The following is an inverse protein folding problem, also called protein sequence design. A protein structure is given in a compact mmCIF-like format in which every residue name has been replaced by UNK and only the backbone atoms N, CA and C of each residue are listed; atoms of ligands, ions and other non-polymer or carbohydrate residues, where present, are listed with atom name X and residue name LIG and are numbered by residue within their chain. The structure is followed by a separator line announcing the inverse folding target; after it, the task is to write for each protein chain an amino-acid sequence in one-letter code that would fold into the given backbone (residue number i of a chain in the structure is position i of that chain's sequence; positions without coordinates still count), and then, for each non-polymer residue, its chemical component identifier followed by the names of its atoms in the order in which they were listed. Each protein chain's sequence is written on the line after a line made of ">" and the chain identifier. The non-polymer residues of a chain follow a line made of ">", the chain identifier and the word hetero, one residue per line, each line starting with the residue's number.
data_IF_135295333405
#
_entry.id   IF_135295333405
#
_cell.length_a   1.000
_cell.length_b   1.000
_cell.length_c   1.000
_cell.angle_alpha   90.00
_cell.angle_beta   90.00
_cell.angle_gamma   90.00
#
_symmetry.space_group_name_H-M   'P 1'
#
loop_
_entity.id
_entity.type
_entity.pdbx_description
1 polymer ?
#
# COMPACT_ATOMS: atom_id res chain seq x y z
N UNK A 1 2.50 33.36 4.29
CA UNK A 1 2.10 31.82 4.94
C UNK A 1 0.65 32.34 4.15
N UNK A 2 0.11 31.47 3.03
CA UNK A 2 -0.80 31.79 2.20
C UNK A 2 -1.56 30.60 3.08
N UNK A 3 -3.38 31.56 3.59
CA UNK A 3 -4.49 30.80 3.31
C UNK A 3 -4.98 30.43 2.51
N UNK A 4 -5.18 28.89 2.10
CA UNK A 4 -6.03 28.18 0.98
C UNK A 4 -7.38 28.82 0.47
N UNK A 5 -8.19 29.54 0.30
CA UNK A 5 -9.45 29.85 -0.32
C UNK A 5 -10.67 28.74 -0.18
N UNK A 6 -11.52 28.82 -0.09
CA UNK A 6 -12.14 27.61 -0.37
C UNK A 6 -12.36 27.73 -2.13
N UNK A 7 -12.55 25.77 -2.09
CA UNK A 7 -12.63 25.77 -3.06
C UNK A 7 -13.21 24.95 -3.71
N UNK A 8 -13.81 24.32 -4.86
CA UNK A 8 -15.14 23.77 -5.57
C UNK A 8 -14.99 23.32 -6.39
N UNK A 9 -14.63 21.80 -7.19
CA UNK A 9 -14.34 20.86 -8.12
C UNK A 9 -15.32 20.61 -7.98
N UNK A 10 -15.78 21.04 -9.51
CA UNK A 10 -17.54 19.49 -10.47
C UNK A 10 -17.45 18.40 -9.96
N UNK A 11 -16.00 17.97 -10.66
CA UNK A 11 -15.13 16.35 -10.92
C UNK A 11 -14.43 16.68 -9.85
N UNK A 12 -13.76 15.47 -9.44
CA UNK A 12 -12.47 14.84 -8.60
C UNK A 12 -12.16 13.28 -9.09
N UNK A 13 -11.82 12.76 -10.03
CA UNK A 13 -11.77 11.56 -9.74
C UNK A 13 -9.92 11.31 -9.38
N UNK A 14 -9.93 9.77 -8.93
CA UNK A 14 -8.57 9.82 -8.61
C UNK A 14 -8.60 8.24 -8.78
N UNK A 15 -7.63 8.11 -10.09
CA UNK A 15 -7.28 6.62 -10.35
C UNK A 15 -5.55 6.37 -9.81
N UNK A 16 -5.84 5.42 -9.27
CA UNK A 16 -4.48 4.12 -8.88
C UNK A 16 -3.83 3.61 -10.14
N UNK A 17 -3.16 3.39 -10.26
CA UNK A 17 -1.81 2.48 -11.43
C UNK A 17 -0.26 1.42 -11.32
N UNK A 18 0.02 0.98 -11.51
CA UNK A 18 1.19 1.29 -11.91
C UNK A 18 1.29 1.51 -13.26
N UNK A 19 2.69 2.03 -13.69
CA UNK A 19 2.88 2.86 -14.91
C UNK A 19 4.59 1.91 -14.54
N UNK A 20 4.72 1.32 -16.05
CA UNK A 20 5.97 1.36 -16.87
C UNK A 20 6.65 2.18 -17.52
N UNK A 21 6.13 3.50 -16.97
CA UNK A 21 7.38 4.41 -17.83
C UNK A 21 7.64 5.28 -16.88
N UNK A 22 8.70 5.93 -16.45
CA UNK A 22 9.75 6.40 -16.00
C UNK A 22 8.90 8.01 -16.09
N UNK A 23 8.55 8.63 -14.73
CA UNK A 23 7.88 9.79 -15.03
C UNK A 23 8.88 10.77 -14.71
N UNK A 24 10.16 10.97 -15.01
CA UNK A 24 11.68 12.00 -15.23
C UNK A 24 10.88 13.09 -16.13
N UNK A 25 11.03 14.04 -16.02
CA UNK A 25 10.71 15.45 -16.95
C UNK A 25 11.18 15.61 -17.93
N UNK A 26 11.97 14.50 -18.56
CA UNK A 26 12.58 14.93 -19.74
C UNK A 26 13.04 13.76 -20.16
N UNK A 27 13.01 12.39 -19.92
CA UNK A 27 13.61 11.23 -20.65
C UNK A 27 14.93 11.44 -20.60
N UNK A 28 15.55 11.83 -19.27
CA UNK A 28 16.89 11.25 -19.07
C UNK A 28 18.04 10.05 -19.37
N UNK A 29 18.93 10.43 -20.43
CA UNK A 29 19.74 9.23 -20.70
C UNK A 29 19.23 8.25 -21.79
N UNK A 30 18.59 8.86 -22.95
CA UNK A 30 18.03 8.11 -23.51
C UNK A 30 16.80 7.04 -23.64
N UNK A 31 16.07 7.49 -21.59
CA UNK A 31 14.87 6.26 -22.01
C UNK A 31 13.54 7.60 -22.11
N UNK A 32 12.72 6.92 -22.93
CA UNK A 32 12.02 7.42 -24.05
C UNK A 32 11.27 8.35 -22.06
N UNK A 33 10.90 9.54 -22.29
CA UNK A 33 10.21 9.95 -20.82
C UNK A 33 8.65 9.84 -21.04
N UNK A 34 7.60 9.56 -20.06
CA UNK A 34 6.64 9.52 -20.00
C UNK A 34 5.55 10.04 -21.84
N UNK A 35 4.82 9.40 -21.90
CA UNK A 35 3.83 9.63 -23.06
C UNK A 35 3.07 11.39 -23.24
N UNK A 36 2.87 11.50 -24.02
CA UNK A 36 2.28 12.89 -24.29
C UNK A 36 0.64 12.61 -23.99
N UNK A 37 0.36 11.48 -24.37
CA UNK A 37 -0.99 10.70 -24.27
C UNK A 37 -0.83 9.90 -22.50
N UNK A 38 -1.91 10.49 -21.62
CA UNK A 38 -2.19 10.30 -20.13
C UNK A 38 -2.16 8.65 -20.21
N UNK A 39 -2.94 7.84 -21.19
CA UNK A 39 -3.12 6.69 -20.69
C UNK A 39 -2.14 5.73 -20.52
N UNK A 40 -1.34 6.06 -21.86
CA UNK A 40 -0.48 5.21 -22.79
C UNK A 40 0.87 5.13 -21.22
N UNK A 41 0.90 5.51 -20.23
CA UNK A 41 1.57 6.02 -19.11
C UNK A 41 1.32 5.07 -17.77
N UNK A 42 0.22 4.34 -17.68
CA UNK A 42 -0.58 3.22 -17.22
C UNK A 42 -0.53 2.12 -17.60
N UNK A 43 0.08 1.33 -16.60
CA UNK A 43 -0.98 -0.41 -17.09
C UNK A 43 -2.06 -0.59 -16.74
N UNK A 44 -2.48 -1.79 -17.91
CA UNK A 44 -3.83 -2.22 -17.21
C UNK A 44 -4.30 -2.59 -16.11
N UNK A 45 -3.79 -1.92 -14.90
CA UNK A 45 -4.40 -2.06 -13.47
C UNK A 45 -5.09 -0.84 -13.04
N UNK A 46 -5.06 0.22 -14.22
CA UNK A 46 -5.52 1.26 -13.47
C UNK A 46 -7.02 1.43 -13.46
N UNK A 47 -7.29 2.00 -12.04
CA UNK A 47 -8.56 1.58 -11.48
C UNK A 47 -8.95 3.48 -10.54
N UNK A 48 -9.81 3.13 -10.80
CA UNK A 48 -10.58 4.84 -10.63
C UNK A 48 -11.40 4.47 -9.37
N UNK A 49 -10.34 5.10 -7.76
CA UNK A 49 -10.95 4.69 -6.33
C UNK A 49 -11.24 5.64 -5.80
N UNK A 50 -11.76 7.04 -6.60
CA UNK A 50 -12.48 7.81 -6.23
C UNK A 50 -13.63 8.17 -7.64
N UNK A 51 -14.72 8.75 -7.44
CA UNK A 51 -15.42 9.79 -8.11
C UNK A 51 -15.83 10.73 -7.41
N UNK A 52 -16.39 11.86 -8.14
CA UNK A 52 -17.22 12.96 -7.62
C UNK A 52 -16.60 14.33 -7.23
N UNK A 53 -17.82 15.35 -6.85
CA UNK A 53 -17.19 16.59 -6.45
C UNK A 53 -15.94 16.23 -5.27
N UNK A 54 -15.19 17.55 -5.33
CA UNK A 54 -14.41 17.55 -4.16
C UNK A 54 -14.58 19.43 -3.69
N UNK A 55 -15.04 19.40 -2.48
CA UNK A 55 -15.24 20.66 -1.66
C UNK A 55 -14.79 20.85 -0.31
N UNK A 56 -13.33 21.80 -0.19
CA UNK A 56 -12.57 22.61 0.94
C UNK A 56 -13.24 23.71 1.41
N UNK A 57 -13.79 24.33 2.14
CA UNK A 57 -13.66 25.76 3.11
C UNK A 57 -12.17 26.17 2.96
N UNK A 58 -11.55 27.34 3.42
CA UNK A 58 -10.60 27.57 4.10
C UNK A 58 -9.60 26.73 4.89
N UNK A 59 -8.47 27.17 4.24
CA UNK A 59 -7.60 25.78 4.95
C UNK A 59 -6.50 27.12 5.49
N UNK A 60 -5.85 26.74 6.55
CA UNK A 60 -4.82 27.77 7.09
C UNK A 60 -3.37 27.26 6.28
N UNK A 61 -2.37 27.84 6.41
CA UNK A 61 -1.46 27.99 5.49
C UNK A 61 -1.21 26.53 5.28
N UNK A 62 -0.53 25.62 4.45
CA UNK A 62 0.16 24.66 4.01
C UNK A 62 1.30 25.08 4.08
N UNK A 63 2.28 23.63 4.68
CA UNK A 63 3.38 23.78 5.48
C UNK A 63 4.03 23.54 6.78
N UNK A 64 2.93 23.68 7.58
CA UNK A 64 3.43 23.51 8.99
C UNK A 64 2.87 22.53 9.74
N UNK A 65 3.36 22.23 10.89
CA UNK A 65 3.23 20.56 10.99
C UNK A 65 1.50 20.36 11.78
N UNK A 66 0.98 21.73 11.56
CA UNK A 66 -0.31 21.50 12.09
C UNK A 66 -1.34 21.66 10.61
N UNK A 67 -0.77 21.81 9.65
CA UNK A 67 -1.81 21.76 8.55
C UNK A 67 -2.89 20.40 8.32
N UNK A 68 -3.88 20.83 7.92
CA UNK A 68 -5.43 19.99 7.89
C UNK A 68 -5.21 19.19 6.40
N UNK A 69 -5.05 17.69 6.60
CA UNK A 69 -5.07 17.22 5.47
C UNK A 69 -6.55 16.98 5.28
N UNK A 70 -6.88 16.50 4.42
CA UNK A 70 -8.29 16.59 3.64
C UNK A 70 -8.42 15.30 2.76
N UNK A 71 -9.09 14.29 3.69
CA UNK A 71 -9.33 12.60 2.97
C UNK A 71 -9.72 13.00 1.99
N UNK A 72 -8.83 11.67 1.53
CA UNK A 72 -9.74 11.67 -0.01
C UNK A 72 -11.03 10.77 -0.02
N UNK A 73 -11.43 9.99 0.86
CA UNK A 73 -12.44 9.43 0.74
C UNK A 73 -12.82 8.35 -0.30
N UNK A 74 -11.73 7.61 -0.32
CA UNK A 74 -11.52 6.58 -1.52
C UNK A 74 -12.86 5.39 -1.24
N UNK A 75 -13.43 5.14 -2.60
CA UNK A 75 -14.70 4.38 -2.30
C UNK A 75 -14.09 2.74 -2.95
N UNK A 76 -13.01 2.44 -3.63
CA UNK A 76 -11.98 1.86 -4.34
C UNK A 76 -10.92 1.29 -3.03
N UNK A 77 -10.33 0.01 -3.55
CA UNK A 77 -8.98 -0.15 -3.32
C UNK A 77 -8.33 -0.70 -4.52
N UNK A 78 -6.87 -0.35 -4.21
CA UNK A 78 -5.76 -0.28 -5.44
C UNK A 78 -4.30 -1.56 -4.84
N UNK A 79 -3.85 -2.31 -5.32
CA UNK A 79 -3.07 -3.20 -4.66
C UNK A 79 -2.10 -3.02 -6.06
N UNK A 80 -0.92 -2.70 -5.55
CA UNK A 80 0.50 -2.21 -6.30
C UNK A 80 1.03 -3.93 -5.86
N UNK A 81 1.98 -3.81 -6.79
CA UNK A 81 3.26 -4.71 -6.57
C UNK A 81 4.59 -4.23 -7.18
N UNK A 82 5.19 -3.63 -5.90
CA UNK A 82 6.24 -3.26 -6.10
C UNK A 82 7.46 -3.90 -7.06
N UNK A 83 7.64 -5.79 -7.15
CA UNK A 83 8.19 -6.41 -7.61
C UNK A 83 8.31 -6.36 -8.76
N UNK A 84 7.41 -6.01 -9.60
CA UNK A 84 7.63 -5.77 -10.96
C UNK A 84 7.86 -4.61 -11.58
N UNK A 85 8.48 -3.99 -10.63
CA UNK A 85 9.65 -2.78 -11.07
C UNK A 85 8.74 -1.56 -11.87
N UNK A 86 7.58 -1.64 -11.76
CA UNK A 86 6.64 -0.24 -12.01
C UNK A 86 6.55 0.48 -11.14
N UNK A 87 6.40 1.83 -11.63
CA UNK A 87 6.03 3.20 -10.45
C UNK A 87 4.50 2.99 -9.83
N UNK A 88 4.49 3.48 -8.55
CA UNK A 88 2.98 3.82 -8.39
C UNK A 88 2.10 5.23 -8.68
N UNK A 89 1.65 4.62 -9.25
CA UNK A 89 1.32 6.73 -9.82
C UNK A 89 -0.30 6.38 -9.32
N UNK A 90 -0.56 8.08 -8.94
CA UNK A 90 -1.83 8.60 -8.16
C UNK A 90 -1.82 9.58 -9.90
N UNK A 91 -2.83 9.28 -10.32
CA UNK A 91 -3.52 10.68 -11.41
C UNK A 91 -4.98 10.83 -10.72
N UNK A 92 -4.91 12.31 -11.09
CA UNK A 92 -6.06 12.54 -10.76
C UNK A 92 -6.47 13.82 -11.80
N UNK A 93 -8.15 13.11 -12.26
CA UNK A 93 -8.44 13.81 -12.97
C UNK A 93 -9.74 14.70 -12.92
N UNK A 94 -9.98 16.37 -13.00
CA UNK A 94 -10.64 17.00 -12.25
C UNK A 94 -10.95 18.03 -13.44
N UNK A 95 -12.14 18.33 -13.57
CA UNK A 95 -12.40 19.83 -14.35
C UNK A 95 -11.82 21.30 -13.70
N UNK A 96 -11.60 22.13 -14.24
CA UNK A 96 -11.47 23.37 -14.01
C UNK A 96 -12.08 23.97 -13.22
N UNK A 97 -11.73 24.60 -11.83
CA UNK A 97 -12.55 25.61 -10.70
C UNK A 97 -13.69 26.84 -11.13
N UNK A 98 -14.76 26.60 -10.93
CA UNK A 98 -15.67 27.74 -10.41
C UNK A 98 -15.04 28.98 -9.84
N UNK A 99 -13.86 29.45 -9.15
CA UNK A 99 -12.92 30.04 -8.91
C UNK A 99 -12.14 30.08 -9.28
N UNK A 100 -11.09 31.57 -9.90
CA UNK A 100 -10.31 31.92 -10.18
C UNK A 100 -9.62 31.81 -8.87
N UNK A 101 -8.43 31.80 -8.66
CA UNK A 101 -7.23 31.87 -7.66
C UNK A 101 -6.13 32.93 -7.78
N UNK A 102 -6.23 33.78 -7.22
CA UNK A 102 -5.33 34.85 -7.87
C UNK A 102 -4.09 34.62 -7.67
N UNK A 103 -3.78 33.07 -6.54
CA UNK A 103 -2.57 32.88 -6.48
C UNK A 103 -2.37 31.36 -6.35
N UNK A 104 -1.26 30.43 -6.89
CA UNK A 104 -1.44 29.03 -6.86
C UNK A 104 -1.20 28.57 -5.48
N UNK A 105 -2.42 27.47 -5.28
CA UNK A 105 -2.01 26.93 -3.89
C UNK A 105 -0.85 26.24 -3.82
N UNK A 106 -0.12 26.40 -3.18
CA UNK A 106 1.73 25.87 -3.16
C UNK A 106 2.22 24.75 -4.03
N UNK A 107 2.97 25.20 -4.80
CA UNK A 107 3.46 24.33 -6.04
C UNK A 107 4.51 25.44 -6.25
N UNK A 108 5.55 26.00 -5.57
CA UNK A 108 6.69 26.72 -6.20
C UNK A 108 7.76 26.07 -6.12
N UNK A 109 8.28 25.10 -6.95
CA UNK A 109 9.92 25.14 -6.81
C UNK A 109 10.60 26.21 -7.63
N UNK A 110 11.35 27.05 -7.07
CA UNK A 110 12.26 28.27 -7.48
C UNK A 110 11.67 29.28 -7.76
N UNK A 111 12.53 30.76 -8.01
CA UNK A 111 12.38 31.65 -8.19
C UNK A 111 11.07 32.45 -8.42
N UNK A 112 10.15 33.27 -8.13
CA UNK A 112 8.53 33.42 -8.21
C UNK A 112 8.69 33.76 -9.18
N UNK A 113 7.47 33.51 -10.13
CA UNK A 113 6.85 33.19 -11.67
C UNK A 113 7.56 32.51 -12.60
N UNK A 114 8.42 30.95 -11.83
CA UNK A 114 9.11 29.87 -12.43
C UNK A 114 8.69 29.07 -11.72
N UNK A 115 7.32 28.02 -12.64
CA UNK A 115 6.74 27.23 -12.05
C UNK A 115 7.26 25.96 -12.23
N UNK A 116 8.03 25.00 -11.19
CA UNK A 116 8.46 23.32 -11.35
C UNK A 116 7.87 22.39 -11.05
N UNK A 117 6.47 22.61 -10.57
CA UNK A 117 5.75 21.29 -10.91
C UNK A 117 5.39 20.36 -12.31
N UNK A 118 5.46 19.14 -12.52
CA UNK A 118 5.12 18.63 -13.55
C UNK A 118 3.45 19.01 -13.84
N UNK A 119 3.53 19.54 -15.03
CA UNK A 119 2.42 20.06 -15.73
C UNK A 119 1.30 19.20 -16.33
N UNK A 120 0.40 18.59 -15.98
CA UNK A 120 -0.32 17.39 -16.77
C UNK A 120 -1.84 17.75 -16.90
N UNK A 121 -2.22 18.46 -18.36
CA UNK A 121 -3.26 18.81 -18.45
C UNK A 121 -3.63 20.31 -19.29
N UNK A 122 -5.09 20.35 -19.43
CA UNK A 122 -5.46 21.40 -20.26
C UNK A 122 -7.07 21.90 -19.48
N UNK A 123 -6.73 23.17 -19.09
CA UNK A 123 -7.82 23.95 -18.68
C UNK A 123 -8.85 24.33 -19.41
N UNK A 124 -9.00 24.05 -20.39
CA UNK A 124 -10.32 24.13 -21.24
C UNK A 124 -11.26 22.88 -21.27
N UNK A 125 -10.35 21.95 -21.62
CA UNK A 125 -11.37 20.29 -21.86
C UNK A 125 -11.38 19.22 -20.78
N UNK A 126 -11.91 19.23 -20.27
CA UNK A 126 -12.06 18.97 -18.56
C UNK A 126 -11.52 16.93 -18.81
N UNK A 127 -11.68 16.64 -19.79
CA UNK A 127 -11.41 15.19 -20.69
C UNK A 127 -10.17 15.15 -21.93
N UNK A 128 -9.27 15.92 -21.10
CA UNK A 128 -7.69 15.75 -22.13
C UNK A 128 -7.60 14.62 -21.84
N UNK A 129 -7.19 14.14 -22.75
CA UNK A 129 -5.78 12.89 -22.99
C UNK A 129 -4.89 12.73 -23.46
N UNK A 130 -4.54 14.13 -23.91
CA UNK A 130 -3.34 14.37 -24.18
C UNK A 130 -2.55 15.88 -23.12
N UNK A 131 -1.38 15.19 -22.30
CA UNK A 131 -0.69 16.79 -21.52
C UNK A 131 -0.09 17.84 -22.19
N UNK A 132 -0.74 18.82 -21.63
CA UNK A 132 0.07 19.90 -21.98
C UNK A 132 1.17 21.15 -21.04
N UNK A 133 2.02 21.19 -21.07
CA UNK A 133 2.67 21.56 -20.05
C UNK A 133 2.32 23.04 -19.78
N UNK A 134 2.06 23.86 -20.69
CA UNK A 134 1.48 25.35 -20.62
C UNK A 134 0.87 26.21 -19.64
N UNK A 135 0.19 25.06 -18.80
CA UNK A 135 -0.79 26.12 -17.59
C UNK A 135 -0.34 26.07 -16.14
N UNK A 136 -0.89 26.97 -15.96
CA UNK A 136 -0.85 27.58 -14.31
C UNK A 136 -1.63 26.76 -13.84
N UNK A 137 -1.70 25.47 -13.42
CA UNK A 137 -2.97 24.54 -12.82
C UNK A 137 -2.35 24.18 -11.27
N UNK A 138 -3.60 24.15 -10.62
CA UNK A 138 -3.28 23.13 -8.96
C UNK A 138 -2.79 22.03 -8.92
N UNK A 139 -2.00 21.84 -7.88
CA UNK A 139 -0.65 20.41 -8.04
C UNK A 139 -1.20 20.79 -6.47
N UNK A 140 -2.03 19.66 -5.85
CA UNK A 140 -2.27 18.67 -4.99
C UNK A 140 -1.03 18.28 -4.01
N UNK A 141 -0.25 18.70 -3.07
CA UNK A 141 0.79 17.71 -2.06
C UNK A 141 -0.30 16.63 -1.65
N UNK A 142 -0.07 14.95 -2.09
CA UNK A 142 -0.43 13.96 -1.87
C UNK A 142 -0.04 13.63 -0.26
N UNK A 143 -0.73 13.28 0.39
CA UNK A 143 0.10 12.45 1.97
C UNK A 143 -0.59 10.38 1.38
N UNK A 144 0.45 10.07 2.01
CA UNK A 144 0.32 8.54 1.63
C UNK A 144 0.15 8.03 3.08
N UNK A 145 -0.47 8.09 3.72
CA UNK A 145 -0.37 7.24 4.84
C UNK A 145 -0.61 5.77 4.71
N UNK A 146 0.33 5.23 5.34
CA UNK A 146 0.63 3.84 5.07
C UNK A 146 1.13 3.56 6.40
N UNK A 147 0.59 2.37 6.67
CA UNK A 147 1.08 1.33 7.86
C UNK A 147 2.18 0.40 7.51
N UNK A 148 3.29 0.18 8.31
CA UNK A 148 4.38 -0.49 7.97
C UNK A 148 3.69 -1.95 8.62
N UNK A 149 2.80 -2.47 8.01
CA UNK A 149 2.17 -3.92 8.43
C UNK A 149 3.13 -5.03 8.13
N UNK A 150 3.73 -5.86 8.95
CA UNK A 150 4.41 -7.29 8.28
C UNK A 150 3.52 -7.66 7.65
N UNK A 151 4.12 -8.24 6.56
CA UNK A 151 2.86 -8.75 5.35
C UNK A 151 3.28 -10.38 5.43
N UNK A 152 2.71 -10.97 6.34
CA UNK A 152 2.18 -12.34 6.53
C UNK A 152 1.56 -13.05 4.89
N UNK A 153 1.94 -13.98 4.12
CA UNK A 153 1.39 -14.75 3.04
C UNK A 153 1.52 -16.21 3.24
N UNK A 154 0.80 -17.10 3.09
CA UNK A 154 1.06 -18.34 3.30
C UNK A 154 0.46 -18.82 1.81
N UNK A 155 0.58 -20.01 1.34
CA UNK A 155 0.29 -20.28 0.19
C UNK A 155 -0.11 -22.41 0.48
N UNK A 156 -0.95 -22.76 0.24
CA UNK A 156 -0.56 -24.19 -0.33
C UNK A 156 -0.88 -24.62 -1.99
N UNK A 157 0.56 -25.42 -2.42
CA UNK A 157 0.35 -25.81 -3.68
C UNK A 157 -0.23 -27.13 -4.09
N UNK A 158 -0.61 -27.99 -2.83
CA UNK A 158 -0.84 -29.32 -3.00
C UNK A 158 -0.29 -30.27 -2.66
N UNK A 159 -0.15 -31.79 -2.77
CA UNK A 159 0.55 -32.53 -2.50
C UNK A 159 1.57 -32.88 -3.04
N UNK A 160 1.83 -32.76 -4.17
CA UNK A 160 2.62 -33.02 -5.53
C UNK A 160 3.43 -31.82 -5.67
N UNK A 161 3.35 -30.75 -5.50
CA UNK A 161 4.57 -29.70 -6.44
C UNK A 161 5.33 -29.33 -5.08
N UNK A 162 4.61 -28.49 -4.04
CA UNK A 162 5.14 -27.31 -2.78
C UNK A 162 4.29 -27.39 -1.95
N UNK A 163 4.23 -28.05 -0.72
CA UNK A 163 2.99 -28.18 0.16
C UNK A 163 2.58 -27.16 0.99
N UNK A 164 3.40 -26.75 1.70
CA UNK A 164 2.97 -25.26 2.14
C UNK A 164 4.26 -24.42 2.24
N UNK A 165 4.18 -22.83 2.11
CA UNK A 165 4.92 -22.01 1.52
C UNK A 165 4.57 -20.68 2.53
N UNK A 166 4.87 -20.20 3.48
CA UNK A 166 5.13 -18.96 4.42
C UNK A 166 6.05 -17.92 4.20
N UNK A 167 5.70 -16.68 3.37
CA UNK A 167 6.77 -15.37 4.26
C UNK A 167 6.20 -14.46 4.66
N UNK A 168 6.84 -13.80 4.87
CA UNK A 168 6.71 -12.63 5.91
C UNK A 168 7.71 -11.69 5.67
N UNK A 169 6.57 -11.06 5.00
CA UNK A 169 7.78 -9.42 4.25
C UNK A 169 7.42 -7.86 5.66
N UNK A 170 8.39 -7.08 5.46
CA UNK A 170 7.66 -6.05 5.93
C UNK A 170 8.06 -5.67 7.86
N UNK A 171 9.02 -6.32 7.92
CA UNK A 171 9.16 -6.70 9.22
C UNK A 171 9.46 -5.54 9.95
N UNK A 172 8.87 -5.79 11.31
CA UNK A 172 9.00 -4.46 11.96
C UNK A 172 10.40 -3.93 12.46
N UNK A 173 10.47 -2.47 12.38
CA UNK A 173 12.03 -1.94 12.68
C UNK A 173 12.08 -2.89 14.47
N UNK A 174 13.03 -3.27 14.78
CA UNK A 174 13.42 -3.72 16.45
C UNK A 174 13.00 -5.00 16.06
N UNK A 175 12.55 -5.49 15.46
CA UNK A 175 12.44 -7.15 15.81
C UNK A 175 13.39 -8.11 16.07
N UNK A 176 13.40 -8.80 17.08
CA UNK A 176 14.39 -9.59 17.50
C UNK A 176 13.78 -11.23 17.22
N UNK A 177 12.16 -11.65 17.42
CA UNK A 177 11.67 -12.41 18.00
C UNK A 177 10.22 -12.72 17.31
N UNK A 178 9.76 -13.64 16.73
CA UNK A 178 8.14 -13.42 17.24
C UNK A 178 7.70 -14.73 16.57
N UNK A 179 6.58 -15.19 17.02
CA UNK A 179 5.37 -16.14 16.99
C UNK A 179 5.21 -16.29 15.66
N UNK A 180 4.61 -17.56 15.10
CA UNK A 180 3.89 -17.39 13.96
C UNK A 180 2.52 -18.42 15.01
N UNK A 181 1.35 -17.71 14.90
CA UNK A 181 0.20 -18.07 15.88
C UNK A 181 -0.72 -18.95 15.05
N UNK A 182 -1.06 -19.84 15.01
CA UNK A 182 -2.67 -20.02 14.11
C UNK A 182 -3.96 -20.78 14.86
N UNK A 183 -4.71 -20.44 14.00
CA UNK A 183 -5.99 -21.65 14.14
C UNK A 183 -6.82 -22.43 13.31
N UNK A 184 -7.26 -23.36 13.65
CA UNK A 184 -7.83 -24.29 12.60
C UNK A 184 -9.71 -24.11 12.41
N UNK A 185 -9.84 -22.93 13.98
CA UNK A 185 -10.97 -22.23 14.38
C UNK A 185 -11.98 -21.66 13.66
N UNK A 186 -11.64 -21.43 12.23
CA UNK A 186 -12.16 -20.54 11.15
C UNK A 186 -13.79 -20.20 11.35
N UNK A 187 -14.72 -19.69 12.05
CA UNK A 187 -16.11 -20.07 12.13
C UNK A 187 -16.27 -18.36 11.70
N UNK A 188 -15.51 -17.37 12.21
CA UNK A 188 -15.67 -15.99 11.73
C UNK A 188 -15.01 -15.92 10.94
N UNK A 189 -15.27 -14.46 9.82
CA UNK A 189 -14.57 -13.76 9.08
C UNK A 189 -13.03 -13.88 9.77
N UNK A 190 -11.83 -14.02 8.63
CA UNK A 190 -10.50 -13.52 8.61
C UNK A 190 -10.13 -12.96 9.39
N UNK A 191 -9.16 -12.44 10.61
CA UNK A 191 -8.81 -11.09 11.21
C UNK A 191 -10.07 -10.63 12.48
N UNK A 192 -11.16 -11.65 12.40
CA UNK A 192 -12.28 -11.15 13.36
C UNK A 192 -12.27 -11.63 14.59
N UNK A 193 -11.23 -13.01 14.85
CA UNK A 193 -10.98 -13.37 16.31
C UNK A 193 -10.37 -12.11 17.37
N UNK A 194 -10.80 -13.23 19.17
CA UNK A 194 -10.28 -12.53 19.53
C UNK A 194 -8.60 -12.05 20.07
N UNK A 195 -7.95 -13.14 19.72
CA UNK A 195 -6.80 -13.11 19.60
C UNK A 195 -5.64 -12.23 18.29
N UNK A 196 -5.73 -11.07 17.86
CA UNK A 196 -4.37 -10.24 16.70
C UNK A 196 -5.97 -11.43 15.70
N UNK A 197 -6.55 -11.15 15.70
CA UNK A 197 -7.71 -11.73 14.53
C UNK A 197 -7.64 -13.02 14.55
N UNK A 198 -7.33 -14.02 15.42
CA UNK A 198 -7.21 -15.46 15.34
C UNK A 198 -8.86 -15.84 16.44
N UNK A 199 -9.36 -17.05 16.56
CA UNK A 199 -10.38 -17.48 17.26
C UNK A 199 -9.37 -18.32 17.98
N UNK A 200 -8.83 -18.83 19.03
CA UNK A 200 -7.86 -19.15 20.10
C UNK A 200 -8.36 -20.77 19.81
N UNK A 201 -7.61 -21.74 19.61
CA UNK A 201 -7.72 -22.95 19.76
C UNK A 201 -6.69 -23.66 20.08
N UNK A 202 -6.41 -25.64 20.65
CA UNK A 202 -4.98 -25.87 20.51
C UNK A 202 -3.61 -25.99 20.34
N UNK A 203 -4.34 -25.56 18.59
CA UNK A 203 -3.30 -25.17 17.35
C UNK A 203 -2.48 -23.72 17.97
N UNK A 204 -3.28 -22.96 18.17
CA UNK A 204 -2.48 -21.31 19.03
C UNK A 204 -2.14 -21.49 20.29
N UNK A 205 -2.53 -22.41 20.80
CA UNK A 205 -1.81 -22.25 22.28
C UNK A 205 -0.11 -23.37 22.20
N UNK A 206 -0.45 -24.16 21.07
CA UNK A 206 1.14 -24.73 20.53
C UNK A 206 2.34 -24.57 20.46
N UNK A 207 2.04 -23.15 19.44
CA UNK A 207 2.44 -21.76 19.21
C UNK A 207 3.44 -21.21 20.40
N UNK A 208 2.81 -20.83 21.34
CA UNK A 208 2.92 -20.19 22.05
C UNK A 208 4.11 -20.87 23.22
N UNK A 209 4.13 -21.93 23.35
CA UNK A 209 4.92 -23.20 24.39
C UNK A 209 6.07 -23.53 23.69
N UNK A 210 6.25 -23.35 21.56
CA UNK A 210 7.25 -23.74 21.19
C UNK A 210 8.66 -22.61 21.68
N UNK A 211 9.69 -23.40 22.08
CA UNK A 211 11.05 -22.83 22.49
C UNK A 211 11.22 -21.65 21.29
N UNK A 212 12.37 -20.38 22.03
CA UNK A 212 12.66 -19.70 20.92
C UNK A 212 13.91 -20.44 20.48
N UNK A 213 14.08 -20.38 18.50
CA UNK A 213 15.00 -20.95 18.06
C UNK A 213 15.09 -20.51 16.54
N UNK A 214 16.32 -20.85 15.96
CA UNK A 214 16.38 -19.97 14.74
C UNK A 214 16.24 -21.12 13.90
N UNK A 215 15.18 -20.87 12.74
CA UNK A 215 14.75 -21.85 12.32
C UNK A 215 13.36 -22.46 12.74
N UNK A 216 12.88 -21.95 13.80
CA UNK A 216 11.87 -22.57 14.36
C UNK A 216 10.35 -21.90 13.34
N UNK A 217 9.38 -22.16 12.80
CA UNK A 217 8.32 -21.44 12.58
C UNK A 217 7.52 -20.78 13.60
N UNK A 218 7.73 -21.52 14.26
CA UNK A 218 6.42 -21.40 15.62
C UNK A 218 6.72 -20.02 16.74
N UNK A 219 8.04 -20.11 17.00
CA UNK A 219 8.86 -19.19 17.77
C UNK A 219 10.07 -19.17 17.33
N UNK A 220 9.91 -17.83 16.67
CA UNK A 220 11.59 -17.72 15.51
C UNK A 220 12.09 -16.94 16.18
N UNK A 221 13.52 -16.83 15.91
CA UNK A 221 14.46 -15.70 16.35
C UNK A 221 14.64 -15.03 14.91
N UNK A 222 14.75 -13.84 14.80
CA UNK A 222 15.04 -12.87 13.40
C UNK A 222 16.39 -12.93 13.29
N UNK A 223 16.73 -13.30 11.97
CA UNK A 223 17.69 -13.71 11.48
C UNK A 223 18.30 -13.93 9.80
N UNK A 224 19.52 -13.70 9.43
CA UNK A 224 19.46 -14.17 8.38
C UNK A 224 19.39 -15.81 7.45
N UNK A 225 18.77 -15.80 6.41
CA UNK A 225 18.56 -17.02 5.75
C UNK A 225 17.38 -18.25 6.48
N UNK A 226 17.37 -18.02 7.27
CA UNK A 226 15.91 -18.72 8.20
C UNK A 226 14.77 -17.83 8.51
N UNK A 227 13.75 -18.96 8.40
CA UNK A 227 12.01 -17.75 8.70
C UNK A 227 12.30 -16.94 9.75
N UNK A 228 12.01 -15.45 9.34
CA UNK A 228 11.15 -15.37 8.72
C UNK A 228 11.49 -14.56 7.19
N UNK A 229 12.96 -14.50 7.71
CA UNK A 229 13.78 -13.57 6.97
C UNK A 229 13.89 -14.31 5.27
N UNK A 230 13.92 -15.74 5.48
CA UNK A 230 13.48 -16.43 4.47
C UNK A 230 12.55 -17.27 3.99
N UNK A 231 11.45 -17.54 2.97
CA UNK A 231 10.39 -18.05 2.97
C UNK A 231 10.56 -19.65 3.60
N UNK A 232 9.82 -19.65 4.69
CA UNK A 232 9.29 -21.38 4.98
C UNK A 232 8.93 -22.67 3.50
N UNK A 233 9.48 -23.05 2.96
CA UNK A 233 9.05 -23.97 2.13
C UNK A 233 8.83 -25.39 2.25
N UNK A 234 7.77 -25.86 2.99
CA UNK A 234 7.73 -27.71 3.29
C UNK A 234 7.99 -28.72 2.00
N UNK A 235 8.38 -29.30 2.31
CA UNK A 235 8.46 -30.67 0.68
C UNK A 235 7.30 -30.88 0.87
N UNK A 236 7.14 -31.49 -0.01
CA UNK A 236 5.74 -32.43 -0.63
C UNK A 236 5.23 -33.33 0.49
N UNK A 237 4.09 -33.42 0.92
CA UNK A 237 3.84 -34.67 1.41
C UNK A 237 3.43 -34.29 2.95
N UNK A 238 4.37 -33.41 3.60
CA UNK A 238 4.43 -32.52 5.06
C UNK A 238 2.79 -31.98 5.42
N UNK A 239 2.18 -31.75 4.90
CA UNK A 239 0.67 -31.28 4.99
C UNK A 239 -0.26 -32.30 4.89
N UNK A 240 -0.45 -33.27 4.33
CA UNK A 240 -1.29 -34.51 3.64
C UNK A 240 -1.56 -34.32 4.91
N UNK A 241 -1.74 -34.65 5.90
CA UNK A 241 -2.66 -35.07 7.28
C UNK A 241 -3.75 -33.73 7.79
N UNK A 242 -3.59 -32.33 7.06
CA UNK A 242 -4.20 -31.49 7.05
C UNK A 242 -5.57 -31.42 6.01
N UNK A 243 -5.58 -32.00 4.77
CA UNK A 243 -6.37 -32.18 3.84
C UNK A 243 -7.78 -32.25 4.31
N UNK A 244 -8.10 -31.19 3.82
CA UNK A 244 -9.97 -30.81 4.22
C UNK A 244 -9.92 -29.82 5.62
N UNK A 245 -8.93 -29.33 6.00
CA UNK A 245 -8.89 -28.02 6.69
C UNK A 245 -8.71 -26.51 6.40
N UNK A 246 -9.00 -25.82 6.86
CA UNK A 246 -8.97 -24.07 6.96
C UNK A 246 -8.50 -23.77 7.93
N UNK A 247 -7.51 -22.73 7.75
CA UNK A 247 -6.64 -22.73 8.94
C UNK A 247 -6.53 -20.56 9.16
N UNK A 248 -6.23 -20.34 9.97
CA UNK A 248 -5.92 -18.75 9.64
C UNK A 248 -4.59 -18.54 10.74
N UNK A 249 -3.65 -17.79 10.37
CA UNK A 249 -2.07 -17.38 10.39
C UNK A 249 -2.34 -15.94 11.35
N UNK A 250 -1.52 -15.84 11.62
CA UNK A 250 -0.78 -14.59 12.31
C UNK A 250 0.43 -14.31 13.02
N UNK A 251 1.46 -13.42 12.60
CA UNK A 251 2.69 -13.11 13.14
C UNK A 251 2.87 -11.99 13.83
N UNK A 252 2.85 -12.55 15.43
CA UNK A 252 2.80 -11.69 16.53
C UNK A 252 5.07 -11.34 16.48
N UNK A 253 5.44 -9.68 16.61
CA UNK A 253 6.56 -9.69 16.33
C UNK A 253 7.07 -8.75 17.99
N UNK A 254 8.48 -9.01 18.16
CA UNK A 254 8.70 -8.95 19.50
C UNK A 254 10.09 -8.42 19.67
N UNK A 255 10.64 -7.29 20.43
CA UNK A 255 12.31 -7.08 20.34
C UNK A 255 12.37 -7.50 21.38
N UNK A 256 14.12 -7.42 21.43
CA UNK A 256 15.41 -8.01 22.32
C UNK A 256 14.75 -8.01 24.06
N UNK A 257 14.13 -7.14 24.44
CA UNK A 257 13.71 -7.34 25.99
C UNK A 257 12.16 -8.09 25.81
N UNK A 258 11.60 -9.07 24.61
CA UNK A 258 9.88 -9.07 24.68
C UNK A 258 9.13 -8.11 24.56
N UNK A 259 9.49 -6.56 24.38
CA UNK A 259 8.63 -5.49 24.18
C UNK A 259 7.62 -5.75 22.83
N UNK A 260 6.63 -6.27 23.07
CA UNK A 260 5.56 -6.06 21.50
C UNK A 260 5.89 -5.03 20.39
N UNK A 261 6.70 -5.51 19.40
CA UNK A 261 6.64 -4.33 18.13
C UNK A 261 6.09 -3.99 16.86
N UNK A 262 5.03 -5.57 16.60
CA UNK A 262 4.52 -4.97 15.79
C UNK A 262 3.45 -6.93 15.20
N UNK A 263 2.60 -7.00 14.95
CA UNK A 263 1.75 -7.92 13.75
C UNK A 263 1.58 -8.18 12.58
N UNK A 264 1.40 -9.08 12.02
CA UNK A 264 1.00 -9.26 10.18
C UNK A 264 -0.49 -8.82 10.15
N UNK A 265 -1.05 -8.94 9.45
CA UNK A 265 -2.12 -9.30 8.69
C UNK A 265 -2.92 -10.74 8.78
N UNK A 266 -3.82 -11.10 9.01
CA UNK A 266 -4.51 -12.52 9.21
C UNK A 266 -4.42 -13.30 7.94
N UNK A 267 -3.97 -14.44 7.43
CA UNK A 267 -3.70 -14.99 6.15
C UNK A 267 -4.82 -16.52 6.32
N UNK A 268 -5.81 -16.16 5.73
CA UNK A 268 -6.98 -17.64 5.99
C UNK A 268 -6.58 -18.25 4.70
N UNK A 269 -5.78 -19.52 4.91
CA UNK A 269 -5.77 -20.89 2.96
C UNK A 269 -6.76 -22.11 4.05
N UNK A 270 -6.50 -23.15 2.58
CA UNK A 270 -7.28 -24.14 2.75
C UNK A 270 -6.52 -24.82 2.32
N UNK A 271 -6.54 -26.13 3.08
CA UNK A 271 -5.78 -27.54 2.57
C UNK A 271 -7.05 -27.95 1.60
N UNK A 272 -7.01 -28.17 0.50
CA UNK A 272 -7.97 -28.87 -0.89
C UNK A 272 -7.39 -30.05 -1.47
#
# INVERSE_FOLDING_TARGET
>A
TATVAAFSFGTWDVMLASSPTDYTVAGQGGVPGHSLTLANNLNSDATVVRTGPLVGGPYPPSGAPAATWIPWGLTGTFTYDPTLGNDFVIQIDKCGTISMWGTSMDGQSGTAGLNGGNRYGDTAICNAVTTSFSNNEFVPTVRIDYTENNNLQASWGGPAVADFNVTLGMLSPGAVEGFTMLSATTVLPAGQGPIYGLLPDSLTWLGLVQPAAIGNPFHFIVGPGTYPTNPLNLPPGTMAPFVGQTWDLVVLLFDGSFGFVGNSNVVRFSFN
#
